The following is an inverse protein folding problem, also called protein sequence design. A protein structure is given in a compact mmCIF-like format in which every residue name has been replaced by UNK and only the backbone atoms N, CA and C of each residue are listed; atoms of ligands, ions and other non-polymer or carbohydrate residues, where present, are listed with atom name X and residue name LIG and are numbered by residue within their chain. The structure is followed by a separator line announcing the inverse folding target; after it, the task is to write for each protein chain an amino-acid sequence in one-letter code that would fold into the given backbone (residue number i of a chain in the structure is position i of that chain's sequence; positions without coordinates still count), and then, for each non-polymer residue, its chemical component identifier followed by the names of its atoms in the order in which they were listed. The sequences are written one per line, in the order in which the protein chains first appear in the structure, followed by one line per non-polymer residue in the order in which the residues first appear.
data_IF_541372453717
#
_entry.id   IF_541372453717
#
_cell.length_a   1.000
_cell.length_b   1.000
_cell.length_c   1.000
_cell.angle_alpha   90.00
_cell.angle_beta   90.00
_cell.angle_gamma   90.00
#
_symmetry.space_group_name_H-M   'P 1'
#
loop_
_entity.id
_entity.type
_entity.pdbx_description
1 polymer ?
#
# COMPACT_ATOMS: atom_id res chain seq x y z
N UNK A 1 8.64 16.34 -9.47
CA UNK A 1 7.41 15.71 -9.08
C UNK A 1 7.37 14.30 -9.99
N UNK A 2 7.28 14.59 -11.09
CA UNK A 2 7.04 13.37 -12.15
C UNK A 2 8.05 12.06 -12.36
N UNK A 3 9.42 12.91 -12.07
CA UNK A 3 10.11 11.97 -11.88
C UNK A 3 10.62 11.41 -10.41
N UNK A 4 9.95 11.71 -9.54
CA UNK A 4 10.73 11.00 -8.13
C UNK A 4 9.22 10.13 -8.53
N UNK A 5 7.69 10.34 -8.49
CA UNK A 5 6.72 9.11 -8.84
C UNK A 5 7.25 8.15 -9.66
N UNK A 6 7.85 8.41 -10.63
CA UNK A 6 7.95 7.03 -11.72
C UNK A 6 9.41 6.66 -10.97
N UNK A 7 10.43 7.05 -10.37
CA UNK A 7 11.26 5.60 -9.55
C UNK A 7 10.33 5.36 -8.31
N UNK A 8 9.93 5.65 -7.34
CA UNK A 8 9.09 5.48 -6.90
C UNK A 8 8.74 3.75 -7.13
N UNK A 9 7.62 4.14 -8.01
CA UNK A 9 6.78 3.18 -9.07
C UNK A 9 7.91 2.04 -9.43
N UNK A 10 8.67 2.94 -10.32
CA UNK A 10 10.05 1.31 -10.56
C UNK A 10 10.74 0.87 -9.74
N UNK A 11 10.66 1.21 -8.17
CA UNK A 11 11.53 0.49 -7.33
C UNK A 11 10.38 -0.41 -6.65
N UNK A 12 9.14 0.31 -6.22
CA UNK A 12 8.03 -0.65 -5.32
C UNK A 12 7.30 -2.12 -6.32
N UNK A 13 7.67 -1.87 -7.59
CA UNK A 13 6.69 -3.18 -8.71
C UNK A 13 8.04 -4.42 -7.87
N UNK A 14 8.88 -4.63 -8.14
CA UNK A 14 9.31 -5.53 -7.49
C UNK A 14 8.99 -6.50 -6.45
N UNK A 15 8.79 -5.97 -5.54
CA UNK A 15 8.43 -6.15 -4.19
C UNK A 15 6.70 -7.09 -4.36
N UNK A 16 6.22 -6.11 -5.03
CA UNK A 16 5.10 -6.90 -5.32
C UNK A 16 4.50 -7.98 -6.11
N UNK A 17 5.57 -7.53 -7.24
CA UNK A 17 5.44 -8.76 -8.22
C UNK A 17 6.39 -10.15 -7.04
N UNK A 18 7.32 -10.36 -6.30
CA UNK A 18 7.93 -10.95 -5.81
C UNK A 18 6.36 -11.78 -5.16
N UNK A 19 5.97 -11.02 -4.22
CA UNK A 19 4.97 -11.27 -3.57
C UNK A 19 3.71 -12.15 -4.47
N UNK A 20 3.41 -11.62 -5.44
CA UNK A 20 2.12 -12.72 -6.19
C UNK A 20 3.00 -13.37 -6.45
N UNK A 21 4.16 -13.38 -7.17
CA UNK A 21 4.54 -15.00 -7.53
C UNK A 21 4.39 -16.31 -6.31
N UNK A 22 4.97 -16.09 -5.32
CA UNK A 22 5.37 -16.40 -3.80
C UNK A 22 4.00 -16.90 -3.65
N UNK A 23 3.06 -16.26 -4.05
CA UNK A 23 1.16 -16.73 -3.69
C UNK A 23 1.12 -17.63 -4.31
N UNK A 24 1.39 -16.91 -5.77
CA UNK A 24 0.54 -18.03 -7.49
C UNK A 24 1.79 -19.60 -6.71
N UNK A 25 2.63 -19.28 -6.35
CA UNK A 25 3.37 -20.50 -6.05
C UNK A 25 2.64 -21.77 -5.14
N UNK A 26 2.76 -21.13 -4.17
CA UNK A 26 2.19 -21.65 -3.38
C UNK A 26 0.25 -22.15 -3.18
N UNK A 27 -0.15 -21.56 -4.06
CA UNK A 27 -1.64 -22.12 -4.22
C UNK A 27 -1.71 -22.58 -5.07
N UNK A 28 -0.75 -22.85 -6.05
CA UNK A 28 -0.59 -24.47 -6.95
C UNK A 28 -0.32 -25.59 -6.30
N UNK A 29 -0.07 -25.65 -4.92
CA UNK A 29 0.29 -26.74 -4.54
C UNK A 29 -0.91 -26.94 -3.34
N UNK A 30 -2.00 -26.27 -3.32
CA UNK A 30 -2.56 -26.69 -2.78
C UNK A 30 -4.03 -27.67 -3.34
N UNK A 31 -4.61 -28.33 -3.00
CA UNK A 31 -5.32 -29.81 -2.68
C UNK A 31 -6.32 -29.66 -4.02
N UNK A 32 -7.05 -27.99 -3.26
CA UNK A 32 -7.90 -27.96 -4.66
C UNK A 32 -7.62 -27.48 -6.14
N UNK A 33 -6.28 -27.08 -6.26
CA UNK A 33 -5.48 -26.76 -7.73
C UNK A 33 -5.42 -28.38 -8.36
N UNK A 34 -4.82 -29.26 -7.37
CA UNK A 34 -4.46 -30.51 -8.20
C UNK A 34 -5.60 -31.29 -8.45
N UNK A 35 -6.17 -30.95 -7.73
CA UNK A 35 -7.80 -31.87 -7.90
C UNK A 35 -8.26 -31.40 -9.27
N UNK A 36 -8.19 -29.60 -9.24
CA UNK A 36 -9.45 -29.55 -10.63
C UNK A 36 -8.17 -29.59 -11.75
N UNK A 37 -7.08 -30.16 -11.90
CA UNK A 37 -6.22 -30.11 -12.88
C UNK A 37 -5.78 -31.55 -13.15
N UNK A 38 -6.54 -32.71 -12.12
CA UNK A 38 -6.52 -34.23 -12.17
C UNK A 38 -7.82 -34.40 -13.11
N UNK A 39 -9.49 -33.24 -12.95
CA UNK A 39 -10.48 -33.64 -13.67
C UNK A 39 -10.64 -33.22 -14.91
N UNK A 40 -9.29 -32.44 -15.06
CA UNK A 40 -8.86 -32.33 -16.78
C UNK A 40 -9.21 -30.65 -17.04
N UNK A 41 -10.04 -30.05 -15.86
CA UNK A 41 -9.96 -28.57 -15.61
C UNK A 41 -8.69 -28.01 -16.75
N UNK A 42 -9.23 -26.87 -17.51
CA UNK A 42 -8.83 -25.70 -18.27
C UNK A 42 -7.72 -24.90 -17.59
N UNK A 43 -6.73 -24.41 -17.75
CA UNK A 43 -5.87 -23.97 -16.64
C UNK A 43 -6.34 -22.90 -16.55
N UNK A 44 -7.06 -21.87 -17.80
CA UNK A 44 -7.27 -20.68 -17.43
C UNK A 44 -8.59 -20.60 -16.98
N UNK A 45 -9.45 -21.34 -16.66
CA UNK A 45 -10.74 -21.62 -15.56
C UNK A 45 -10.33 -21.56 -14.16
N UNK A 46 -9.33 -22.34 -14.08
CA UNK A 46 -8.50 -22.70 -12.52
C UNK A 46 -7.98 -21.36 -12.48
N UNK A 47 -7.23 -20.26 -13.00
CA UNK A 47 -6.55 -18.84 -12.70
C UNK A 47 -7.88 -18.27 -12.55
N UNK A 48 -8.80 -17.98 -13.11
CA UNK A 48 -9.85 -17.02 -12.94
C UNK A 48 -10.72 -17.68 -11.88
N UNK A 49 -11.27 -18.42 -11.94
CA UNK A 49 -12.29 -19.18 -10.93
C UNK A 49 -11.58 -19.19 -9.52
N UNK A 50 -10.59 -19.66 -9.16
CA UNK A 50 -9.98 -20.09 -7.92
C UNK A 50 -8.66 -19.30 -7.66
N UNK A 51 -7.96 -19.20 -8.76
CA UNK A 51 -6.58 -18.48 -8.21
C UNK A 51 -6.56 -17.07 -8.15
N UNK A 52 -7.44 -16.52 -8.85
CA UNK A 52 -7.40 -14.86 -9.16
C UNK A 52 -8.21 -14.19 -7.97
N UNK A 53 -9.28 -14.79 -7.21
CA UNK A 53 -10.18 -14.17 -5.99
C UNK A 53 -9.07 -14.48 -4.76
N UNK A 54 -8.45 -15.04 -4.61
CA UNK A 54 -7.60 -16.09 -3.23
C UNK A 54 -6.26 -14.80 -3.45
N UNK A 55 -5.75 -14.61 -4.77
CA UNK A 55 -4.82 -13.86 -4.42
C UNK A 55 -5.02 -12.21 -4.49
N UNK A 56 -5.99 -11.78 -4.82
CA UNK A 56 -6.60 -10.35 -5.08
C UNK A 56 -6.70 -9.61 -3.56
N UNK A 57 -6.93 -10.99 -2.71
CA UNK A 57 -7.42 -10.43 -1.45
C UNK A 57 -5.63 -10.05 -0.74
N UNK A 58 -5.21 -10.55 -1.06
CA UNK A 58 -3.68 -10.58 -0.47
C UNK A 58 -3.14 -9.33 -1.34
N UNK A 59 -3.03 -8.88 -2.65
CA UNK A 59 -2.92 -8.00 -3.60
C UNK A 59 -3.12 -6.63 -2.74
N UNK A 60 -4.67 -6.65 -2.73
CA UNK A 60 -5.58 -5.38 -1.87
C UNK A 60 -4.61 -4.73 -0.67
N UNK A 61 -4.41 -5.99 0.13
CA UNK A 61 -3.79 -5.54 1.73
C UNK A 61 -2.31 -5.21 1.04
N UNK A 62 -1.56 -5.68 0.69
CA UNK A 62 -0.22 -5.16 0.40
C UNK A 62 -0.43 -3.67 -0.46
N UNK A 63 -1.53 -3.44 -1.25
CA UNK A 63 -1.53 -2.16 -1.96
C UNK A 63 -1.45 -1.34 -1.07
N UNK A 64 -2.96 -1.38 0.28
CA UNK A 64 -3.08 -0.28 1.20
C UNK A 64 -1.89 0.19 1.86
N UNK A 65 -1.61 -1.27 2.47
CA UNK A 65 -0.30 -0.92 2.90
C UNK A 65 1.23 -0.26 2.32
N UNK A 66 1.40 -0.54 1.15
CA UNK A 66 1.63 0.22 0.03
C UNK A 66 1.94 1.70 -0.05
N UNK A 67 0.57 1.99 -0.35
CA UNK A 67 -0.21 3.47 -0.31
C UNK A 67 0.13 4.50 0.72
N UNK A 68 -0.32 3.67 2.00
CA UNK A 68 0.23 4.27 3.12
C UNK A 68 1.87 4.47 3.30
N UNK A 69 2.45 3.41 2.97
CA UNK A 69 4.09 3.72 3.12
C UNK A 69 4.13 4.95 2.12
N UNK A 70 3.72 4.87 1.03
CA UNK A 70 4.01 6.03 -0.17
C UNK A 70 4.15 7.69 1.28
N UNK A 71 2.66 7.96 1.10
CA UNK A 71 2.87 9.36 1.84
C UNK A 71 3.73 9.39 3.15
N UNK A 72 4.22 8.33 3.75
CA UNK A 72 5.23 8.78 5.28
C UNK A 72 6.02 9.14 4.24
N UNK A 73 6.74 8.43 2.97
CA UNK A 73 8.18 8.42 2.16
C UNK A 73 8.14 9.72 1.60
N UNK A 74 6.54 9.96 1.30
CA UNK A 74 6.38 11.32 0.07
C UNK A 74 6.70 12.47 1.44
N UNK A 75 6.34 12.25 2.65
CA UNK A 75 6.41 13.58 3.20
C UNK A 75 7.70 13.37 4.20
N UNK A 76 8.30 12.35 4.25
CA UNK A 76 9.83 12.79 4.94
C UNK A 76 10.72 13.03 3.70
N UNK A 77 10.50 12.69 2.74
CA UNK A 77 11.36 13.66 1.25
C UNK A 77 10.91 14.78 1.27
N UNK A 78 9.92 15.26 1.38
CA UNK A 78 9.85 17.11 1.67
C UNK A 78 10.10 17.52 2.47
N UNK A 79 9.56 16.29 3.82
CA UNK A 79 10.32 17.19 4.97
C UNK A 79 11.96 17.14 5.01
N UNK A 80 12.37 17.17 4.49
CA UNK A 80 14.15 16.85 4.06
C UNK A 80 14.83 17.71 2.96
N UNK A 81 13.67 18.50 2.73
CA UNK A 81 13.65 19.08 0.87
C UNK A 81 14.06 18.24 -0.14
N UNK A 82 14.06 17.18 -0.35
CA UNK A 82 14.31 16.34 -1.45
C UNK A 82 12.83 15.91 -1.97
N UNK A 83 11.32 16.48 -1.45
CA UNK A 83 10.38 15.95 -1.96
C UNK A 83 9.65 17.10 -3.32
N UNK A 84 8.18 17.13 -3.38
CA UNK A 84 7.95 17.94 -4.15
C UNK A 84 8.23 19.24 -4.20
N UNK A 85 7.79 20.07 -4.76
CA UNK A 85 8.17 21.99 -5.23
C UNK A 85 7.97 21.99 -4.08
N UNK A 86 8.13 23.17 -3.02
CA UNK A 86 7.15 23.99 -2.51
C UNK A 86 6.00 25.17 -3.18
N UNK A 87 5.91 25.13 -4.42
CA UNK A 87 4.89 25.43 -4.80
C UNK A 87 3.73 24.50 -4.98
N UNK A 88 3.55 23.41 -4.68
CA UNK A 88 2.46 22.85 -4.60
C UNK A 88 2.55 22.12 -3.29
N UNK A 89 1.36 22.15 -2.89
CA UNK A 89 0.75 22.22 -1.44
C UNK A 89 0.65 20.40 -1.54
N UNK A 90 1.39 20.38 -0.22
CA UNK A 90 1.53 18.96 0.18
C UNK A 90 1.63 19.07 2.18
N UNK A 91 1.09 17.87 2.62
CA UNK A 91 1.48 17.59 3.66
C UNK A 91 2.82 17.72 4.50
N UNK A 92 3.77 17.24 3.64
CA UNK A 92 4.94 16.78 3.31
C UNK A 92 5.67 18.48 3.17
N UNK A 93 5.05 19.24 2.61
CA UNK A 93 5.79 20.63 2.72
C UNK A 93 5.58 21.58 3.69
N UNK A 94 4.22 21.49 4.30
CA UNK A 94 3.63 21.70 5.20
C UNK A 94 4.63 21.22 6.96
N UNK A 95 4.60 20.18 6.91
CA UNK A 95 5.47 19.72 7.83
C UNK A 95 7.36 20.32 7.72
N UNK A 96 7.80 20.74 6.49
CA UNK A 96 9.26 20.89 6.16
C UNK A 96 9.19 22.19 6.60
N UNK A 97 8.24 23.53 6.59
CA UNK A 97 8.00 24.75 7.79
C UNK A 97 7.96 24.63 8.78
N UNK A 98 7.31 23.61 9.54
CA UNK A 98 8.09 23.10 10.64
C UNK A 98 9.72 23.25 11.35
N UNK A 99 10.71 22.92 10.35
CA UNK A 99 11.83 23.01 10.59
C UNK A 99 12.63 24.00 11.00
N UNK A 100 12.04 25.05 11.34
CA UNK A 100 12.24 26.30 11.89
C UNK A 100 12.12 26.55 13.22
N UNK A 101 13.39 26.24 14.19
CA UNK A 101 13.23 25.91 15.43
C UNK A 101 12.54 26.96 16.46
N UNK A 102 11.91 27.47 15.95
CA UNK A 102 10.83 28.66 16.81
C UNK A 102 9.34 27.99 16.32
N UNK A 103 9.00 27.43 15.10
CA UNK A 103 8.25 27.04 14.84
C UNK A 103 7.52 25.90 15.70
N UNK A 104 8.83 24.83 15.98
CA UNK A 104 8.22 23.28 16.71
C UNK A 104 8.14 23.62 17.93
N UNK A 105 8.46 24.83 18.32
CA UNK A 105 8.35 24.99 20.61
C UNK A 105 7.08 26.13 20.48
N UNK A 106 7.34 26.90 19.52
CA UNK A 106 5.89 28.33 19.81
C UNK A 106 4.92 28.28 18.79
N UNK A 107 4.72 27.68 17.57
CA UNK A 107 3.91 27.84 16.95
C UNK A 107 3.57 26.18 16.06
N UNK A 108 2.49 25.58 17.45
CA UNK A 108 2.35 24.11 17.28
C UNK A 108 1.20 23.85 16.30
N UNK A 109 0.05 24.56 16.01
CA UNK A 109 -0.66 25.07 15.22
C UNK A 109 0.04 24.78 13.76
N UNK A 110 1.21 24.51 13.32
CA UNK A 110 1.70 25.05 11.69
C UNK A 110 1.85 23.65 11.47
N UNK A 111 2.19 22.71 13.05
CA UNK A 111 2.63 21.59 12.11
C UNK A 111 1.74 20.29 12.57
N UNK A 112 1.48 20.34 14.04
CA UNK A 112 0.34 19.33 14.30
C UNK A 112 -1.07 19.16 13.01
N UNK A 113 -1.22 20.26 12.27
CA UNK A 113 -2.74 19.81 11.44
C UNK A 113 -1.79 18.67 10.57
N UNK A 114 -1.00 18.49 9.84
CA UNK A 114 -0.95 17.88 9.01
C UNK A 114 0.13 16.86 9.17
N UNK A 115 0.14 16.93 10.46
CA UNK A 115 0.69 15.61 10.91
C UNK A 115 -0.34 14.72 11.64
N UNK A 116 -1.45 15.05 11.86
CA UNK A 116 -2.88 14.92 12.15
C UNK A 116 -3.49 13.95 11.08
N UNK A 117 -3.31 14.83 10.05
CA UNK A 117 -4.24 13.93 8.76
C UNK A 117 -3.41 13.21 8.34
N UNK A 118 -1.95 13.37 8.40
CA UNK A 118 -2.08 12.10 7.63
C UNK A 118 -1.15 10.77 8.37
N UNK A 119 -1.32 11.43 9.92
CA UNK A 119 -1.46 9.99 10.98
C UNK A 119 -3.21 9.52 10.50
N UNK A 120 -4.61 10.13 10.66
CA UNK A 120 -5.55 9.52 10.66
C UNK A 120 -5.54 8.88 8.98
N UNK A 121 -5.42 9.19 7.53
CA UNK A 121 -5.14 8.80 6.71
C UNK A 121 -4.55 7.77 6.58
N UNK A 122 -3.91 7.58 7.28
CA UNK A 122 -2.77 5.81 6.79
C UNK A 122 -3.18 4.94 7.71
N UNK A 123 -4.27 5.42 8.87
CA UNK A 123 -5.19 4.68 9.68
C UNK A 123 -6.31 4.18 9.10
N UNK A 124 -6.87 5.48 8.37
CA UNK A 124 -8.23 5.26 7.39
C UNK A 124 -7.83 3.70 6.16
N UNK A 125 -6.81 4.19 5.48
CA UNK A 125 -6.26 3.26 4.74
C UNK A 125 -5.70 1.63 5.32
N UNK A 126 -5.67 1.63 6.36
CA UNK A 126 -4.93 0.46 6.75
C UNK A 126 -6.37 -0.20 7.34
N UNK A 127 -7.37 0.60 8.00
CA UNK A 127 -8.68 -0.28 8.34
C UNK A 127 -9.58 -0.26 7.21
N UNK A 128 -9.55 0.13 6.06
CA UNK A 128 -10.18 -0.05 4.83
C UNK A 128 -9.47 -1.42 4.44
N UNK A 129 -8.17 -1.49 4.55
CA UNK A 129 -7.25 -2.50 3.60
C UNK A 129 -7.96 -3.98 4.51
N UNK A 130 -7.58 -4.01 6.22
CA UNK A 130 -8.10 -5.10 6.58
C UNK A 130 -9.83 -5.34 6.26
N UNK A 131 -11.08 -4.29 6.51
CA UNK A 131 -11.98 -4.67 5.90
C UNK A 131 -12.44 -5.70 4.66
N UNK A 132 -11.24 -5.20 3.54
CA UNK A 132 -11.31 -5.50 2.27
C UNK A 132 -10.67 -7.24 2.75
N UNK A 133 -9.77 -7.42 3.07
CA UNK A 133 -9.17 -8.32 3.48
C UNK A 133 -10.10 -9.53 4.22
N UNK A 134 -10.80 -8.72 5.44
CA UNK A 134 -11.68 -9.84 5.80
C UNK A 134 -13.35 -9.93 4.84
N UNK A 135 -13.58 -9.07 3.98
CA UNK A 135 -14.23 -9.32 3.35
C UNK A 135 -14.50 -10.55 2.36
N UNK A 136 -13.17 -10.77 1.60
CA UNK A 136 -12.64 -11.30 0.30
C UNK A 136 -12.05 -13.15 1.19
N UNK A 137 -12.00 -13.26 2.85
CA UNK A 137 -11.38 -14.35 3.41
C UNK A 137 -12.37 -14.53 4.45
N UNK A 138 -13.53 -15.74 3.71
CA UNK A 138 -14.90 -16.02 4.52
C UNK A 138 -14.37 -17.54 5.21
N UNK A 139 -12.92 -17.94 5.47
CA UNK A 139 -12.58 -18.55 6.65
C UNK A 139 -12.13 -17.93 7.87
N UNK A 140 -12.55 -16.99 8.06
CA UNK A 140 -12.15 -15.93 9.01
C UNK A 140 -12.74 -15.68 10.66
N UNK A 141 -14.31 -16.11 10.11
CA UNK A 141 -15.92 -16.77 11.14
C UNK A 141 -15.36 -17.83 11.90
N UNK A 142 -14.98 -18.18 12.52
CA UNK A 142 -15.29 -18.84 13.42
C UNK A 142 -14.73 -18.49 15.18
#
# INVERSE_FOLDING_TARGET
AIILVLVIIVLSWGGIARLVRGKVLQEKENEYFLAAKSIGTPTYKIILKHLLPNILSVVIVQATLLFAGMIVVESGLSFLGFGISKAIPSWGNMLSDAQEGDVISGKPWIWMPPAIMITLTILSINFVGEGIKDAFNPRGRR
#
